data_IF_174924802557
#
_entry.id   IF_174924802557
#
_cell.length_a   1.000
_cell.length_b   1.000
_cell.length_c   1.000
_cell.angle_alpha   90.00
_cell.angle_beta   90.00
_cell.angle_gamma   90.00
#
_symmetry.space_group_name_H-M   'P 1'
#
loop_
_entity.id
_entity.type
_entity.pdbx_description
1 polymer ?
#
# COMPACT_ATOMS: atom_id res chain seq x y z
N UNK A 1 7.94 3.71 -24.07
CA UNK A 1 8.23 3.22 -23.08
C UNK A 1 8.93 1.80 -22.89
N UNK A 2 10.21 1.96 -22.73
CA UNK A 2 10.94 0.28 -22.49
C UNK A 2 10.49 -0.26 -21.38
N UNK A 3 9.41 -1.36 -21.64
CA UNK A 3 9.41 -2.22 -20.54
C UNK A 3 10.68 -2.49 -19.12
N UNK A 4 10.42 -2.29 -18.16
CA UNK A 4 11.94 -2.40 -16.93
C UNK A 4 11.54 -4.07 -16.63
N UNK A 5 11.76 -5.50 -17.60
CA UNK A 5 11.53 -6.57 -17.16
C UNK A 5 12.12 -6.83 -15.90
N UNK A 6 13.05 -6.35 -15.34
CA UNK A 6 13.38 -6.78 -13.89
C UNK A 6 12.80 -6.31 -12.81
N UNK A 7 12.17 -5.69 -12.92
CA UNK A 7 11.01 -4.44 -11.98
C UNK A 7 9.72 -5.87 -11.33
N UNK A 8 10.34 -5.97 -9.82
CA UNK A 8 9.72 -6.62 -9.49
C UNK A 8 7.74 -6.25 -9.28
N UNK A 9 6.51 -6.72 -9.55
CA UNK A 9 5.32 -6.59 -9.40
C UNK A 9 4.64 -6.82 -8.28
N UNK A 10 5.72 -7.35 -6.97
CA UNK A 10 4.72 -7.60 -5.99
C UNK A 10 6.36 -7.02 -4.98
N UNK A 11 6.16 -6.23 -4.34
CA UNK A 11 7.17 -5.73 -2.91
C UNK A 11 5.96 -5.98 -1.45
N UNK A 12 7.66 -6.21 -0.63
CA UNK A 12 6.86 -5.51 0.90
C UNK A 12 6.96 -3.90 1.21
N UNK A 13 6.88 -3.91 2.41
CA UNK A 13 6.50 -2.65 2.96
C UNK A 13 8.12 -2.17 3.05
N UNK A 14 8.99 -3.20 3.98
CA UNK A 14 10.01 -3.34 4.00
C UNK A 14 10.77 -2.96 2.73
N UNK A 15 10.41 -3.80 1.56
CA UNK A 15 11.58 -3.52 0.16
C UNK A 15 10.62 -1.86 -0.61
N UNK A 16 9.61 -1.63 -0.10
CA UNK A 16 8.95 -0.48 -0.54
C UNK A 16 9.81 0.51 -0.01
N UNK A 17 10.12 0.14 1.27
CA UNK A 17 10.97 1.74 2.15
C UNK A 17 12.18 1.69 1.74
N UNK A 18 12.76 0.67 1.60
CA UNK A 18 14.38 0.51 0.36
C UNK A 18 14.46 1.18 -0.50
N UNK A 19 13.49 0.84 -1.09
CA UNK A 19 13.43 1.51 -2.98
C UNK A 19 13.27 2.94 -2.54
N UNK A 20 12.31 3.77 -2.33
CA UNK A 20 11.32 5.04 -2.31
C UNK A 20 11.91 5.70 -0.80
N UNK A 21 12.20 5.19 0.36
CA UNK A 21 12.54 5.85 1.75
C UNK A 21 13.69 6.41 2.19
N UNK A 22 14.38 6.43 1.22
CA UNK A 22 15.75 7.52 1.34
C UNK A 22 15.18 8.93 2.26
N UNK A 23 14.01 9.24 1.87
CA UNK A 23 13.88 11.16 2.52
C UNK A 23 12.71 10.91 3.75
N UNK A 24 12.31 9.75 3.69
CA UNK A 24 11.08 9.65 4.16
C UNK A 24 11.69 9.91 5.93
N UNK A 25 11.27 10.25 7.12
CA UNK A 25 11.60 10.42 8.03
C UNK A 25 11.16 8.96 8.38
N UNK A 26 12.05 8.60 10.16
CA UNK A 26 12.43 7.43 10.84
C UNK A 26 10.52 7.08 11.24
N UNK A 27 9.89 8.20 11.73
CA UNK A 27 8.71 8.37 12.19
C UNK A 27 7.48 7.51 11.00
N UNK A 28 7.34 7.93 9.74
CA UNK A 28 7.11 7.63 8.20
C UNK A 28 7.35 5.87 8.34
N UNK A 29 8.53 5.72 8.37
CA UNK A 29 9.08 4.12 8.08
C UNK A 29 8.65 3.38 9.44
N UNK A 30 8.80 3.61 10.27
CA UNK A 30 8.58 3.14 11.11
C UNK A 30 6.50 2.76 11.53
N UNK A 31 5.96 3.38 10.61
CA UNK A 31 4.88 3.52 10.62
C UNK A 31 4.95 2.69 9.73
N UNK A 32 4.89 3.33 8.47
CA UNK A 32 4.41 2.18 7.13
C UNK A 32 4.99 0.95 7.42
N UNK A 33 6.00 0.35 8.11
CA UNK A 33 6.53 -1.09 8.69
C UNK A 33 5.59 -1.34 9.51
N UNK A 34 4.47 -1.23 10.02
CA UNK A 34 3.44 -1.87 10.92
C UNK A 34 2.32 -2.87 9.76
N UNK A 35 2.14 -2.17 8.61
CA UNK A 35 1.55 -2.54 7.48
C UNK A 35 2.31 -3.85 7.19
N UNK A 36 3.42 -4.17 7.43
CA UNK A 36 4.26 -4.72 6.32
C UNK A 36 3.77 -6.36 6.33
N UNK A 37 3.21 -6.35 7.91
CA UNK A 37 2.56 -8.00 8.36
C UNK A 37 1.37 -8.41 7.56
N UNK A 38 0.59 -7.52 6.96
CA UNK A 38 -0.98 -7.76 6.48
C UNK A 38 -1.20 -7.40 5.45
N UNK A 39 0.00 -6.42 4.81
CA UNK A 39 -0.13 -5.63 3.46
C UNK A 39 0.96 -6.33 2.70
N UNK A 40 0.38 -6.38 1.02
CA UNK A 40 1.72 -6.24 0.21
C UNK A 40 1.55 -5.22 -0.90
N UNK A 41 2.62 -4.69 -1.34
CA UNK A 41 2.07 -3.43 -2.59
C UNK A 41 2.44 -3.99 -3.68
N UNK A 42 1.40 -4.15 -4.67
CA UNK A 42 1.40 -4.25 -6.18
C UNK A 42 1.60 -2.87 -7.01
N UNK A 43 2.65 -3.37 -8.07
CA UNK A 43 2.89 -2.13 -9.12
C UNK A 43 2.74 -2.89 -10.67
N UNK A 44 2.04 -2.16 -11.53
CA UNK A 44 1.71 -2.67 -13.10
C UNK A 44 2.68 -2.13 -13.85
N UNK A 45 2.73 -0.78 -14.64
CA UNK A 45 3.48 -0.38 -15.60
C UNK A 45 5.00 1.01 -15.08
N UNK A 46 4.23 1.35 -13.88
CA UNK A 46 4.46 2.47 -13.30
C UNK A 46 5.57 2.21 -12.11
N UNK A 47 6.72 2.38 -11.47
CA UNK A 47 7.56 1.91 -10.73
C UNK A 47 7.73 2.73 -9.51
N UNK A 48 6.74 4.04 -9.72
CA UNK A 48 6.19 4.93 -8.48
C UNK A 48 4.78 4.92 -8.13
N UNK A 49 4.28 3.76 -8.52
CA UNK A 49 2.74 3.73 -8.45
C UNK A 49 2.25 2.44 -7.25
N UNK A 50 2.12 2.26 -5.97
CA UNK A 50 1.96 1.14 -5.79
C UNK A 50 0.63 0.96 -4.70
N UNK A 51 -0.28 -0.13 -5.21
CA UNK A 51 -1.54 -0.38 -5.05
C UNK A 51 -1.36 -1.12 -3.49
N UNK A 52 -1.94 -0.64 -2.64
CA UNK A 52 -1.75 -1.80 -1.04
C UNK A 52 -3.16 -2.66 -1.14
N UNK A 53 -2.55 -3.67 -0.49
CA UNK A 53 -3.25 -5.39 -0.55
C UNK A 53 -3.65 -6.13 0.45
N UNK A 54 -4.35 -6.85 1.00
CA UNK A 54 -3.35 -7.76 1.46
C UNK A 54 -2.64 -9.21 1.25
N UNK A 55 -2.25 -9.37 2.30
CA UNK A 55 -0.94 -10.33 1.86
C UNK A 55 -1.44 -11.42 1.73
N UNK A 56 -2.55 -11.72 1.66
CA UNK A 56 -3.29 -13.20 1.60
C UNK A 56 -4.02 -13.25 0.43
N UNK A 57 -4.50 -11.87 -0.58
CA UNK A 57 -5.18 -11.95 -1.59
C UNK A 57 -6.81 -12.40 -1.45
N UNK A 58 -7.20 -11.95 -0.35
CA UNK A 58 -8.64 -12.21 0.11
C UNK A 58 -9.45 -12.15 -0.69
N UNK A 59 -10.47 -12.40 -1.35
CA UNK A 59 -11.72 -12.47 -2.59
C UNK A 59 -12.60 -11.99 -1.88
N UNK A 60 -13.98 -11.15 -2.38
CA UNK A 60 -14.83 -11.26 -2.14
C UNK A 60 -15.96 -11.54 -2.87
N UNK A 61 -17.33 -12.04 -2.63
CA UNK A 61 -18.64 -12.10 -3.68
C UNK A 61 -19.02 -10.88 -4.05
N UNK A 62 -19.05 -10.36 -5.35
CA UNK A 62 -19.34 -8.99 -5.80
C UNK A 62 -20.35 -9.34 -7.50
N UNK A 63 -21.79 -9.45 -7.52
CA UNK A 63 -22.73 -9.40 -8.89
C UNK A 63 -22.02 -10.88 -9.68
N UNK A 64 -21.49 -11.85 -9.07
CA UNK A 64 -21.41 -13.05 -9.83
C UNK A 64 -19.45 -12.82 -9.75
N UNK A 65 -18.95 -11.93 -9.48
CA UNK A 65 -17.63 -11.97 -9.43
C UNK A 65 -16.76 -12.14 -7.90
N UNK A 66 -15.50 -12.59 -8.07
CA UNK A 66 -14.76 -12.35 -6.84
C UNK A 66 -13.99 -11.36 -7.21
N UNK A 67 -13.56 -10.66 -6.26
CA UNK A 67 -12.73 -9.48 -6.45
C UNK A 67 -11.74 -9.09 -4.79
N UNK A 68 -10.60 -8.93 -5.17
CA UNK A 68 -9.77 -8.71 -3.97
C UNK A 68 -10.20 -6.71 -3.74
N UNK A 69 -10.33 -6.36 -2.79
CA UNK A 69 -10.24 -5.13 -2.18
C UNK A 69 -8.71 -4.55 -2.46
N UNK A 70 -8.34 -3.54 -3.11
CA UNK A 70 -7.25 -2.52 -2.61
C UNK A 70 -7.47 -1.55 -1.80
N UNK A 71 -6.72 -1.70 -0.53
CA UNK A 71 -7.43 -0.80 0.19
C UNK A 71 -6.70 1.08 0.31
N UNK A 72 -5.71 1.06 -0.63
CA UNK A 72 -5.19 2.42 -0.42
C UNK A 72 -3.94 2.41 -2.26
N UNK A 73 -3.58 3.67 -2.41
CA UNK A 73 -2.15 3.68 -3.62
C UNK A 73 -1.52 4.72 -3.24
N UNK A 74 -0.43 4.37 -3.32
CA UNK A 74 0.82 5.26 -2.79
C UNK A 74 1.37 5.86 -4.47
N UNK A 75 1.69 6.70 -3.97
CA UNK A 75 2.74 7.70 -5.48
C UNK A 75 4.01 7.67 -4.52
N UNK A 76 5.06 7.59 -5.38
CA UNK A 76 6.44 8.67 -5.03
C UNK A 76 6.89 9.13 -6.23
N UNK A 77 6.71 10.65 -5.65
CA UNK A 77 7.03 11.82 -6.65
C UNK A 77 7.90 12.72 -6.20
N UNK A 78 9.14 12.57 -7.09
CA UNK A 78 10.45 13.77 -6.56
C UNK A 78 10.20 13.21 -4.99
N UNK A 79 10.56 12.05 -4.66
CA UNK A 79 10.79 11.35 -3.23
C UNK A 79 9.74 11.75 -2.07
N UNK A 80 9.21 12.39 -2.38
CA UNK A 80 7.65 12.32 -1.75
C UNK A 80 6.61 11.35 -1.73
N UNK A 81 5.66 11.14 -0.25
CA UNK A 81 4.58 10.32 -0.32
C UNK A 81 3.46 10.78 -0.84
N UNK A 82 2.67 10.29 -1.44
CA UNK A 82 1.20 10.61 -1.43
C UNK A 82 0.16 9.10 -1.63
N UNK A 83 -0.98 9.87 -1.32
CA UNK A 83 -1.69 8.79 -1.02
C UNK A 83 -2.70 8.97 -1.77
N UNK A 84 -3.35 8.29 -3.16
CA UNK A 84 -4.52 8.43 -4.34
C UNK A 84 -5.91 8.70 -3.90
N UNK A 85 -6.45 9.24 -4.11
CA UNK A 85 -8.14 9.76 -4.47
C UNK A 85 -8.58 8.09 -4.70
N UNK A 86 -7.90 7.33 -5.86
CA UNK A 86 -8.90 6.09 -6.40
C UNK A 86 -7.37 5.01 -6.74
N UNK A 87 -7.66 4.37 -6.89
CA UNK A 87 -6.77 2.90 -6.51
C UNK A 87 -7.35 2.24 -7.65
N UNK A 88 -6.41 0.91 -8.67
CA UNK A 88 -6.98 0.14 -9.73
C UNK A 88 -8.50 -0.50 -9.48
N UNK A 89 -9.00 -0.31 -10.76
CA UNK A 89 -10.51 -1.31 -10.28
C UNK A 89 -10.39 -2.01 -12.12
N UNK A 90 -10.84 -3.58 -11.32
CA UNK A 90 -11.16 -4.34 -12.96
C UNK A 90 -12.01 -5.28 -12.20
N UNK A 91 -12.02 -6.37 -13.32
CA UNK A 91 -12.95 -7.56 -13.08
C UNK A 91 -12.17 -8.30 -11.82
N UNK A 92 -11.21 -8.18 -11.10
CA UNK A 92 -10.36 -9.30 -10.39
C UNK A 92 -10.07 -8.30 -9.21
N UNK A 93 -10.29 -6.79 -8.73
CA UNK A 93 -10.11 -6.15 -7.76
C UNK A 93 -10.74 -5.25 -7.88
N UNK A 94 -11.62 -4.32 -7.08
CA UNK A 94 -11.90 -3.42 -6.62
C UNK A 94 -11.44 -2.47 -5.16
N UNK A 95 -11.56 -0.86 -5.22
CA UNK A 95 -11.30 -0.13 -4.19
C UNK A 95 -12.45 -0.18 -2.80
N UNK A 96 -11.63 -0.36 -2.16
CA UNK A 96 -12.23 -0.29 -0.50
C UNK A 96 -12.52 0.56 -0.03
N UNK A 97 -13.80 0.75 0.63
CA UNK A 97 -14.32 2.33 0.82
C UNK A 97 -13.66 3.18 1.95
N UNK A 98 -12.80 2.54 2.55
CA UNK A 98 -11.25 3.11 3.58
C UNK A 98 -11.22 3.76 2.88
N UNK A 99 -10.66 3.88 1.59
CA UNK A 99 -9.84 4.67 0.67
C UNK A 99 -10.14 6.37 1.00
N UNK A 100 -11.36 6.55 0.33
CA UNK A 100 -12.59 7.58 0.30
C UNK A 100 -12.65 8.32 1.81
N UNK A 101 -12.59 7.47 2.82
CA UNK A 101 -12.47 7.41 4.11
C UNK A 101 -11.17 8.41 4.75
N UNK A 102 -10.07 7.73 4.40
CA UNK A 102 -8.48 8.15 4.26
C UNK A 102 -8.37 9.31 3.61
N UNK A 103 -8.77 9.83 2.47
CA UNK A 103 -8.23 10.53 1.77
C UNK A 103 -9.04 11.79 1.33
N UNK A 104 -10.36 11.72 2.21
CA UNK A 104 -10.57 13.36 2.67
C UNK A 104 -10.98 13.70 3.83
N UNK A 105 -10.44 13.17 4.60
CA UNK A 105 -9.54 13.47 6.07
C UNK A 105 -7.92 14.42 5.61
N UNK A 106 -7.58 13.82 4.64
CA UNK A 106 -6.10 14.08 4.93
C UNK A 106 -6.48 15.72 4.07
N UNK A 107 -5.38 16.60 4.54
CA UNK A 107 -5.28 18.40 4.15
C UNK A 107 -4.92 18.24 2.74
N UNK A 108 -5.76 19.08 1.97
CA UNK A 108 -5.46 19.22 0.74
C UNK A 108 -4.48 20.32 0.34
N UNK A 109 -3.39 20.36 1.35
CA UNK A 109 -2.60 21.04 0.91
C UNK A 109 -1.18 20.42 0.31
N UNK A 110 -0.30 20.96 -0.90
CA UNK A 110 0.32 19.98 -1.75
C UNK A 110 -0.25 18.93 -2.39
N UNK A 111 -1.52 19.07 -2.90
CA UNK A 111 -2.09 18.16 -3.80
C UNK A 111 -1.39 18.12 -4.97
N UNK A 112 -1.08 16.71 -5.70
CA UNK A 112 -0.47 16.28 -6.84
C UNK A 112 -1.37 15.96 -7.89
N UNK A 113 -1.42 15.84 -8.68
CA UNK A 113 -2.22 15.26 -10.32
C UNK A 113 -1.39 14.35 -11.12
N UNK A 114 -1.76 12.95 -10.88
CA UNK A 114 -1.29 11.96 -11.59
C UNK A 114 -2.16 11.42 -12.88
N UNK A 115 -2.29 12.13 -14.06
CA UNK A 115 -3.12 11.44 -14.64
C UNK A 115 -4.58 12.06 -14.16
N UNK A 116 -5.82 10.73 -14.57
CA UNK A 116 -7.05 11.66 -13.82
C UNK A 116 -7.49 10.90 -12.41
N UNK A 117 -6.10 10.82 -11.58
CA UNK A 117 -6.16 10.80 -9.72
C UNK A 117 -5.46 12.10 -9.41
N UNK A 118 -5.92 12.33 -8.19
CA UNK A 118 -5.65 13.56 -6.96
C UNK A 118 -4.87 12.46 -5.96
N UNK A 119 -3.62 12.90 -6.05
CA UNK A 119 -2.85 12.12 -4.91
C UNK A 119 -2.35 13.04 -3.64
N UNK A 120 -2.60 13.33 -2.41
CA UNK A 120 -2.70 14.20 -0.93
C UNK A 120 -0.80 13.98 -0.39
N UNK A 121 -0.48 14.44 -0.05
CA UNK A 121 1.16 14.25 0.24
C UNK A 121 0.98 13.16 1.84
N UNK A 122 1.35 12.62 2.27
CA UNK A 122 1.87 12.03 3.45
C UNK A 122 3.10 12.33 4.65
N UNK A 123 2.87 12.70 5.41
CA UNK A 123 3.77 13.01 5.75
C UNK A 123 4.06 12.58 7.42
N UNK A 124 4.63 13.36 8.66
CA UNK A 124 4.42 12.97 9.98
C UNK A 124 3.44 13.19 10.75
N UNK A 125 2.72 14.73 9.96
CA UNK A 125 1.22 14.83 10.53
C UNK A 125 0.31 14.11 9.81
N UNK A 126 0.47 13.08 9.53
CA UNK A 126 -1.02 12.25 8.70
C UNK A 126 -0.40 10.80 8.77
N UNK A 127 0.67 10.59 8.93
CA UNK A 127 1.00 8.97 8.97
C UNK A 127 0.57 7.67 9.74
N UNK A 128 0.24 8.94 10.92
CA UNK A 128 -0.57 7.93 12.37
C UNK A 128 -1.70 7.60 11.55
N UNK A 129 -2.33 8.70 11.29
CA UNK A 129 -4.33 8.27 10.93
C UNK A 129 -4.49 7.43 9.94
N UNK A 130 -3.08 7.43 8.67
CA UNK A 130 -3.47 6.37 7.22
C UNK A 130 -3.45 5.27 7.74
N UNK A 131 -2.38 5.05 8.49
CA UNK A 131 -1.57 3.34 9.19
C UNK A 131 -2.85 3.26 9.82
N UNK A 132 -3.28 3.56 11.02
CA UNK A 132 -4.62 3.32 12.25
C UNK A 132 -5.49 2.86 11.13
N UNK A 133 -6.48 3.44 10.33
CA UNK A 133 -7.09 3.71 9.74
C UNK A 133 -7.31 2.75 8.23
N UNK A 134 -5.71 2.00 8.36
CA UNK A 134 -5.93 0.87 7.03
C UNK A 134 -5.91 -0.59 7.96
N UNK A 135 -5.13 -0.30 9.44
CA UNK A 135 -5.13 -1.23 10.00
C UNK A 135 -6.52 -1.70 10.70
N UNK A 136 -7.37 -1.03 11.08
CA UNK A 136 -8.89 -1.09 11.29
C UNK A 136 -9.60 -1.84 10.10
N UNK A 137 -9.71 -1.91 9.10
CA UNK A 137 -9.99 -2.97 8.22
C UNK A 137 -8.84 -4.17 7.52
N UNK A 138 -8.08 -4.15 7.45
CA UNK A 138 -7.33 -5.36 7.08
C UNK A 138 -7.73 -6.54 7.58
N UNK A 139 -8.04 -7.77 7.16
CA UNK A 139 -8.35 -8.93 7.23
C UNK A 139 -7.31 -9.10 8.29
N UNK A 140 -7.70 -10.03 9.41
CA UNK A 140 -6.43 -10.92 10.14
C UNK A 140 -5.91 -11.65 9.10
N UNK A 141 -4.65 -11.94 9.17
CA UNK A 141 -4.10 -12.99 8.14
C UNK A 141 -4.04 -14.21 9.37
N UNK A 142 -4.25 -15.23 8.68
CA UNK A 142 -4.42 -16.80 9.29
C UNK A 142 -3.00 -17.41 9.74
N UNK A 143 -3.22 -18.40 10.78
CA UNK A 143 -2.45 -18.98 11.52
C UNK A 143 -1.16 -19.23 10.92
N UNK A 144 -1.69 -19.89 9.43
CA UNK A 144 -0.63 -20.44 8.96
C UNK A 144 0.80 -19.51 8.71
N UNK A 145 0.09 -18.25 7.65
CA UNK A 145 0.74 -17.26 7.41
C UNK A 145 2.05 -17.08 8.31
N UNK A 146 1.01 -16.40 9.71
CA UNK A 146 2.54 -16.15 10.71
C UNK A 146 3.64 -16.82 11.00
N UNK A 147 3.11 -17.95 10.86
CA UNK A 147 4.03 -19.54 11.50
C UNK A 147 5.16 -19.41 10.06
N UNK A 148 4.97 -19.26 8.74
CA UNK A 148 5.92 -18.95 7.86
C UNK A 148 6.99 -17.79 8.03
N UNK A 149 5.96 -16.82 8.10
CA UNK A 149 6.48 -15.24 8.58
C UNK A 149 7.61 -15.45 9.59
N UNK A 150 7.19 -16.24 10.92
CA UNK A 150 7.96 -16.25 11.94
C UNK A 150 9.29 -17.35 12.03
N UNK A 151 9.24 -18.38 10.83
CA UNK A 151 10.17 -19.23 10.50
C UNK A 151 11.00 -17.87 9.54
N UNK A 152 10.75 -17.70 9.08
CA UNK A 152 11.72 -16.91 8.23
C UNK A 152 12.45 -15.39 9.12
N UNK A 153 11.93 -15.58 9.73
CA UNK A 153 12.54 -14.18 10.89
C UNK A 153 13.23 -14.41 11.89
N UNK A 154 13.30 -16.53 12.30
CA UNK A 154 14.24 -16.74 12.78
C UNK A 154 14.88 -17.40 11.78
N UNK A 155 15.21 -17.42 10.68
CA UNK A 155 16.12 -17.62 10.00
C UNK A 155 17.66 -16.93 10.10
N UNK A 156 16.42 -14.84 9.41
CA UNK A 156 17.37 -13.84 9.63
C UNK A 156 18.50 -13.74 10.39
N UNK A 157 18.13 -14.43 11.83
CA UNK A 157 18.94 -14.22 12.89
C UNK A 157 20.54 -14.92 13.58
N UNK A 158 20.46 -15.76 12.36
CA UNK A 158 21.10 -16.66 12.86
C UNK A 158 22.14 -16.53 11.25
#
# INVERSE_FOLDING_TARGET
>A
MKKNYKMKKTISMKMFINEFGENFSEHMKSRLLELEVRSVLTRKEDEYRLDIKHVEHTQHDFDNLQKEYVYGEFLVIDDSLYFSDKCIENNYVIQAPIVDTIYNNLSSDGIILDGDNKAKKIDDNNIDYIVDTLLTVFPDVTQSYLNIISEMISHERN
#
